data_IF_910283429155
#
_entry.id   IF_910283429155
#
_cell.length_a   1.000
_cell.length_b   1.000
_cell.length_c   1.000
_cell.angle_alpha   90.00
_cell.angle_beta   90.00
_cell.angle_gamma   90.00
#
_symmetry.space_group_name_H-M   'P 1'
#
loop_
_entity.id
_entity.type
_entity.pdbx_description
1 polymer ?
#
# COMPACT_ATOMS: atom_id res chain seq x y z
N UNK A 1 9.11 -8.67 -7.02
CA UNK A 1 7.84 -7.32 -5.83
C UNK A 1 6.46 -6.70 -6.67
N UNK A 2 6.89 -6.23 -8.14
CA UNK A 2 6.02 -5.55 -8.83
C UNK A 2 4.71 -6.64 -9.53
N UNK A 3 4.91 -8.42 -9.53
CA UNK A 3 3.60 -8.92 -9.76
C UNK A 3 2.84 -9.25 -8.55
N UNK A 4 3.18 -9.15 -7.45
CA UNK A 4 2.40 -9.10 -6.16
C UNK A 4 1.42 -7.77 -5.74
N UNK A 5 1.67 -6.64 -6.58
CA UNK A 5 1.03 -5.50 -6.22
C UNK A 5 -0.48 -5.41 -5.59
N UNK A 6 -1.50 -6.16 -6.63
CA UNK A 6 -2.65 -6.46 -5.97
C UNK A 6 -2.94 -7.08 -4.84
N UNK A 7 -1.97 -7.86 -4.33
CA UNK A 7 -2.51 -8.31 -3.37
C UNK A 7 -2.03 -7.38 -1.91
N UNK A 8 -0.63 -5.99 -1.57
CA UNK A 8 -0.77 -5.63 -1.43
C UNK A 8 -1.72 -4.40 -0.91
N UNK A 9 -2.32 -3.66 -2.07
CA UNK A 9 -3.29 -2.72 -2.29
C UNK A 9 -4.33 -3.52 -1.23
N UNK A 10 -4.82 -4.83 -1.24
CA UNK A 10 -5.81 -4.98 -0.83
C UNK A 10 -5.51 -4.90 0.94
N UNK A 11 -4.35 -5.73 1.11
CA UNK A 11 -3.47 -6.30 2.52
C UNK A 11 -3.47 -4.69 3.24
N UNK A 12 -3.10 -3.53 2.37
CA UNK A 12 -3.26 -2.18 3.23
C UNK A 12 -4.39 -1.67 3.52
N UNK A 13 -5.22 -1.31 2.69
CA UNK A 13 -6.42 -1.30 2.49
C UNK A 13 -7.67 -1.65 3.72
N UNK A 14 -7.07 -3.28 3.82
CA UNK A 14 -7.90 -4.18 4.89
C UNK A 14 -6.98 -3.96 6.30
N UNK A 15 -5.59 -3.36 6.69
CA UNK A 15 -4.93 -2.91 7.15
C UNK A 15 -5.58 -1.32 7.97
N UNK A 16 -6.08 -0.43 6.82
CA UNK A 16 -6.33 0.90 7.03
C UNK A 16 -7.73 0.58 7.75
N UNK A 17 -8.52 -0.16 7.35
CA UNK A 17 -9.96 -0.51 7.82
C UNK A 17 -9.70 -0.85 9.08
N UNK A 18 -8.92 -1.62 9.89
CA UNK A 18 -8.95 -2.43 10.66
C UNK A 18 -8.26 -1.25 11.47
N UNK A 19 -7.27 -0.30 10.98
CA UNK A 19 -7.01 1.06 12.13
C UNK A 19 -7.60 2.03 12.30
N UNK A 20 -8.44 2.28 11.27
CA UNK A 20 -9.66 3.62 11.26
C UNK A 20 -10.92 2.91 12.12
N UNK A 21 -10.99 4.11 12.86
CA UNK A 21 -12.33 3.84 14.25
C UNK A 21 -13.41 4.38 12.98
N UNK A 22 -13.41 4.98 11.66
CA UNK A 22 -14.54 5.29 10.68
C UNK A 22 -14.47 4.25 9.43
N UNK A 23 -15.03 3.96 9.14
CA UNK A 23 -15.51 3.60 8.04
C UNK A 23 -15.42 4.29 6.72
N UNK A 24 -14.76 5.09 6.87
CA UNK A 24 -14.96 6.02 5.53
C UNK A 24 -14.04 6.14 4.71
N UNK A 25 -14.15 5.84 3.30
CA UNK A 25 -13.06 5.73 2.36
C UNK A 25 -11.63 6.98 2.30
N UNK A 26 -12.41 7.71 2.76
CA UNK A 26 -11.06 9.27 2.61
C UNK A 26 -10.04 8.74 3.98
N UNK A 27 -10.56 8.29 5.17
CA UNK A 27 -9.59 8.05 5.98
C UNK A 27 -8.21 7.33 6.11
N UNK A 28 -9.52 5.96 5.19
CA UNK A 28 -8.94 4.73 5.45
C UNK A 28 -7.29 5.01 3.73
N UNK A 29 -8.31 5.53 2.57
CA UNK A 29 -7.42 6.11 1.68
C UNK A 29 -5.84 6.59 2.33
N UNK A 30 -6.33 7.56 2.97
CA UNK A 30 -5.62 8.38 3.69
C UNK A 30 -4.47 7.72 4.17
N UNK A 31 -4.71 6.54 4.90
CA UNK A 31 -3.46 5.76 5.65
C UNK A 31 -3.13 4.61 4.93
N UNK A 32 -3.93 4.09 4.08
CA UNK A 32 -3.16 3.10 2.86
C UNK A 32 -2.37 3.27 2.10
N UNK A 33 -2.71 4.79 1.56
CA UNK A 33 -1.52 5.66 0.69
C UNK A 33 -0.40 5.66 0.77
N UNK A 34 0.37 5.94 2.06
CA UNK A 34 1.85 5.75 2.66
C UNK A 34 2.16 4.19 2.19
N UNK A 35 1.12 3.42 2.76
CA UNK A 35 1.78 2.11 2.97
C UNK A 35 2.22 1.49 1.25
N UNK A 36 1.08 2.14 0.38
CA UNK A 36 1.38 2.01 -0.84
C UNK A 36 2.62 2.46 -1.51
N UNK A 37 2.62 3.56 -1.24
CA UNK A 37 3.93 4.84 -1.51
C UNK A 37 4.93 4.09 -1.77
N UNK A 38 5.22 3.78 -0.09
CA UNK A 38 6.78 3.02 -0.05
C UNK A 38 6.71 1.22 -0.29
N UNK A 39 5.80 0.73 -0.35
CA UNK A 39 5.43 -0.58 -1.20
C UNK A 39 6.02 -0.31 -2.30
N UNK A 40 5.39 0.51 -3.46
CA UNK A 40 5.70 0.55 -5.02
C UNK A 40 7.10 1.68 -5.08
N UNK A 41 7.14 2.06 -4.22
CA UNK A 41 8.43 2.68 -4.52
C UNK A 41 9.98 2.27 -4.53
N UNK A 42 9.72 1.30 -3.27
CA UNK A 42 10.74 0.56 -2.79
C UNK A 42 10.82 -0.78 -3.79
N UNK A 43 9.81 -1.55 -4.48
CA UNK A 43 9.70 -1.80 -5.48
C UNK A 43 10.21 -1.43 -6.85
N UNK A 44 10.04 0.16 -7.23
CA UNK A 44 10.17 0.40 -8.22
C UNK A 44 12.16 0.42 -8.06
N UNK A 45 12.36 1.23 -6.60
CA UNK A 45 13.93 1.63 -6.69
C UNK A 45 14.94 -0.16 -6.76
N UNK A 46 14.12 -1.27 -6.46
CA UNK A 46 14.90 -2.10 -6.51
C UNK A 46 14.97 -2.37 -8.10
N UNK A 47 14.20 -2.38 -8.79
CA UNK A 47 14.00 -3.09 -10.30
C UNK A 47 15.21 -1.65 -11.06
N UNK A 48 14.77 -0.58 -10.56
CA UNK A 48 16.03 0.53 -11.24
C UNK A 48 17.63 -0.09 -11.01
N UNK A 49 17.81 -0.52 -9.57
CA UNK A 49 19.31 -0.73 -9.25
C UNK A 49 19.26 -1.88 -9.92
N UNK A 50 19.14 -2.79 -11.02
CA UNK A 50 19.14 -3.82 -11.88
C UNK A 50 19.05 -4.78 -11.12
N UNK A 51 18.28 -5.35 -10.14
CA UNK A 51 18.03 -6.10 -9.34
C UNK A 51 15.99 -6.33 -9.67
#
# INVERSE_FOLDING_TARGET
MLSIWRYVVVGAVVAAAVLTPSTDPLTQMLLAGPLLGLYLGGAWMVKLSGR
#
